data_IF_745112049824
#
_entry.id   IF_745112049824
#
_cell.length_a   1.000
_cell.length_b   1.000
_cell.length_c   1.000
_cell.angle_alpha   90.00
_cell.angle_beta   90.00
_cell.angle_gamma   90.00
#
_symmetry.space_group_name_H-M   'P 1'
#
loop_
_entity.id
_entity.type
_entity.pdbx_description
1 polymer ?
#
# COMPACT_ATOMS: atom_id res chain seq x y z
N UNK A 1 7.06 -16.81 1.56
CA UNK A 1 7.85 -15.69 1.43
C UNK A 1 7.88 -15.58 0.41
N UNK A 2 7.17 -14.71 -0.70
CA UNK A 2 6.55 -13.86 -2.41
C UNK A 2 7.58 -13.20 -2.62
N UNK A 3 8.11 -11.95 -1.99
CA UNK A 3 8.73 -10.87 -2.38
C UNK A 3 10.43 -11.99 -2.38
N UNK A 4 11.13 -11.31 -3.33
CA UNK A 4 13.05 -11.20 -3.25
C UNK A 4 13.31 -9.98 -1.89
N UNK A 5 14.83 -9.94 -1.71
CA UNK A 5 15.17 -9.07 -1.03
C UNK A 5 14.69 -7.70 -1.56
N UNK A 6 15.43 -7.27 -2.34
CA UNK A 6 15.33 -5.77 -3.33
C UNK A 6 13.84 -5.39 -3.44
N UNK A 7 12.17 -6.51 -3.64
CA UNK A 7 10.95 -6.51 -3.96
C UNK A 7 10.48 -6.04 -2.47
N UNK A 8 10.57 -6.63 -1.07
CA UNK A 8 10.74 -6.42 -0.18
C UNK A 8 11.10 -4.78 0.15
N UNK A 9 12.26 -4.67 0.29
CA UNK A 9 13.07 -3.23 0.46
C UNK A 9 12.14 -2.26 -0.12
N UNK A 10 11.91 -2.12 -1.58
CA UNK A 10 11.03 -1.38 -2.57
C UNK A 10 9.93 -1.22 -1.60
N UNK A 11 9.21 -2.31 -1.05
CA UNK A 11 7.93 -2.09 -0.83
C UNK A 11 7.75 -1.49 0.81
N UNK A 12 8.95 -1.46 1.65
CA UNK A 12 9.25 -0.94 2.97
C UNK A 12 9.52 0.25 2.50
N UNK A 13 10.23 0.68 1.37
CA UNK A 13 10.45 2.06 1.29
C UNK A 13 9.31 2.63 0.61
N UNK A 14 8.20 2.45 0.07
CA UNK A 14 7.05 2.91 -0.55
C UNK A 14 6.05 3.17 0.95
N UNK A 15 5.93 2.06 1.96
CA UNK A 15 5.33 2.23 2.77
C UNK A 15 5.26 3.27 3.58
N UNK A 16 6.86 3.71 3.89
CA UNK A 16 7.39 4.59 4.60
C UNK A 16 6.90 6.16 4.13
N UNK A 17 7.10 6.14 2.82
CA UNK A 17 6.77 7.01 2.02
C UNK A 17 5.38 7.70 1.54
N UNK A 18 4.00 6.26 1.44
CA UNK A 18 3.05 6.66 1.39
C UNK A 18 2.08 7.06 2.81
N UNK A 19 2.36 6.02 3.69
CA UNK A 19 2.05 6.67 5.01
C UNK A 19 3.56 6.74 6.09
N UNK A 20 3.70 7.42 6.15
CA UNK A 20 4.82 7.73 6.86
C UNK A 20 4.67 7.97 8.25
N UNK A 21 5.31 7.88 9.63
CA UNK A 21 4.98 8.05 11.06
C UNK A 21 4.83 9.80 11.30
N UNK A 22 3.99 9.95 11.71
CA UNK A 22 3.97 11.46 12.13
C UNK A 22 3.32 11.14 13.80
N UNK A 23 2.57 11.66 14.07
CA UNK A 23 2.11 11.55 15.41
C UNK A 23 1.33 9.96 16.16
N UNK A 24 1.30 9.27 14.98
CA UNK A 24 1.47 7.83 15.25
C UNK A 24 2.10 6.90 14.14
N UNK A 25 2.75 5.60 13.99
CA UNK A 25 3.66 4.96 14.02
C UNK A 25 2.93 4.73 12.16
N UNK A 26 3.45 4.75 11.37
CA UNK A 26 3.69 4.67 9.77
C UNK A 26 3.21 3.26 9.10
N UNK A 27 2.78 3.38 8.11
CA UNK A 27 3.18 1.93 7.44
C UNK A 27 4.16 0.77 7.53
N UNK A 28 5.66 1.14 7.71
CA UNK A 28 6.44 0.61 7.63
C UNK A 28 6.55 0.18 9.40
N UNK A 29 6.20 0.71 10.14
CA UNK A 29 6.17 0.01 11.92
C UNK A 29 4.72 -0.93 12.07
N UNK A 30 3.61 -0.68 10.84
CA UNK A 30 2.45 -1.50 11.19
C UNK A 30 2.99 -2.69 9.54
N UNK A 31 4.16 -2.94 9.67
CA UNK A 31 4.43 -4.02 8.90
C UNK A 31 3.68 -4.59 7.58
N UNK A 32 3.03 -3.10 7.05
CA UNK A 32 2.60 -3.84 5.72
C UNK A 32 2.82 -4.25 4.91
N UNK A 33 4.52 -4.56 4.45
CA UNK A 33 5.24 -5.07 3.55
C UNK A 33 5.00 -6.21 3.76
N UNK A 34 5.22 -7.14 5.20
CA UNK A 34 4.94 -8.79 5.48
C UNK A 34 3.17 -9.18 5.15
N UNK A 35 2.55 -7.86 5.62
CA UNK A 35 0.96 -8.16 5.37
C UNK A 35 1.10 -8.77 3.99
N UNK A 36 1.81 -7.68 3.04
CA UNK A 36 1.39 -8.00 1.53
C UNK A 36 1.69 -9.43 1.27
N UNK A 37 3.03 -9.44 1.25
CA UNK A 37 4.19 -10.45 1.11
C UNK A 37 3.22 -11.69 1.33
N UNK A 38 2.33 -12.09 2.63
CA UNK A 38 1.66 -13.15 2.94
C UNK A 38 0.44 -13.30 1.92
N UNK A 39 -0.55 -12.33 1.97
CA UNK A 39 -1.20 -12.26 0.92
C UNK A 39 -0.84 -12.56 -0.78
N UNK A 40 -0.19 -12.38 -1.37
CA UNK A 40 0.60 -12.31 -2.60
C UNK A 40 0.96 -13.95 -2.61
N UNK A 41 1.35 -14.75 -1.80
CA UNK A 41 1.97 -15.62 -1.29
C UNK A 41 0.35 -16.78 -1.88
N UNK A 42 -0.42 -16.38 -1.48
CA UNK A 42 -1.61 -17.43 -1.55
C UNK A 42 -2.50 -16.85 -2.59
N UNK A 43 -2.34 -15.66 -2.88
CA UNK A 43 -3.06 -14.95 -4.45
C UNK A 43 -2.83 -15.68 -5.57
N UNK A 44 -3.90 -15.11 -6.74
CA UNK A 44 -4.23 -16.07 -8.39
C UNK A 44 -2.50 -15.34 -8.85
N UNK A 45 -1.90 -16.20 -9.52
CA UNK A 45 -0.79 -16.74 -10.52
C UNK A 45 -0.42 -14.62 -10.99
N UNK A 46 -1.81 -14.34 -11.70
CA UNK A 46 -1.94 -13.29 -12.53
C UNK A 46 -2.04 -12.19 -11.53
N UNK A 47 -2.63 -11.62 -10.05
CA UNK A 47 -2.41 -10.92 -9.06
C UNK A 47 -0.86 -10.98 -8.81
N UNK A 48 -0.29 -11.87 -8.44
CA UNK A 48 0.91 -12.30 -7.77
C UNK A 48 1.93 -11.36 -9.52
N UNK A 49 2.01 -11.86 -10.05
CA UNK A 49 2.70 -11.52 -11.74
C UNK A 49 1.87 -9.69 -11.79
N UNK A 50 0.78 -9.11 -11.61
CA UNK A 50 0.47 -7.68 -11.66
C UNK A 50 1.33 -6.74 -10.88
N UNK A 51 1.24 -7.48 -9.65
CA UNK A 51 1.75 -6.60 -8.31
C UNK A 51 3.35 -6.36 -8.86
N UNK A 52 4.03 -8.13 -9.11
CA UNK A 52 5.46 -7.87 -9.36
C UNK A 52 5.83 -6.90 -10.69
N UNK A 53 4.99 -7.11 -11.89
CA UNK A 53 5.36 -5.96 -12.81
C UNK A 53 4.86 -4.66 -12.49
N UNK A 54 4.40 -4.22 -11.35
CA UNK A 54 4.14 -2.74 -10.66
C UNK A 54 5.66 -2.48 -10.28
N UNK A 55 6.68 -3.35 -9.25
CA UNK A 55 7.29 -2.95 -9.00
C UNK A 55 8.86 -3.06 -9.93
N UNK A 56 8.64 -4.02 -10.70
CA UNK A 56 9.67 -3.90 -12.14
C UNK A 56 9.39 -2.81 -12.82
N UNK A 57 8.32 -2.84 -13.38
CA UNK A 57 8.03 -0.81 -14.15
C UNK A 57 8.68 0.16 -13.17
N UNK A 58 8.48 0.50 -12.09
CA UNK A 58 8.90 1.47 -11.34
C UNK A 58 10.37 1.49 -11.17
N UNK A 59 11.36 0.27 -11.05
CA UNK A 59 12.93 0.28 -11.08
C UNK A 59 13.37 0.58 -12.23
N UNK A 60 12.71 -0.24 -13.37
CA UNK A 60 12.71 0.10 -14.80
C UNK A 60 12.97 1.63 -15.06
N UNK A 61 11.39 2.17 -14.63
CA UNK A 61 11.80 3.79 -15.21
C UNK A 61 12.88 4.45 -13.77
N UNK A 62 12.92 4.11 -13.11
CA UNK A 62 14.27 4.80 -11.98
C UNK A 62 15.82 4.28 -12.81
N UNK A 63 15.65 3.51 -13.34
CA UNK A 63 16.91 3.27 -13.86
C UNK A 63 17.11 3.82 -15.17
N UNK A 64 15.91 3.60 -15.92
CA UNK A 64 16.40 4.94 -17.47
C UNK A 64 16.26 6.26 -17.08
N UNK A 65 15.85 6.78 -15.88
CA UNK A 65 15.78 8.30 -15.64
C UNK A 65 16.97 8.47 -14.80
N UNK A 66 16.86 7.81 -14.01
CA UNK A 66 18.47 8.43 -12.74
C UNK A 66 19.60 7.20 -12.70
N UNK A 67 19.13 6.19 -13.72
CA UNK A 67 20.93 5.32 -13.53
C UNK A 67 20.52 4.21 -12.31
N UNK A 68 19.96 4.30 -11.70
CA UNK A 68 19.67 3.29 -10.23
C UNK A 68 18.06 3.36 -10.09
N UNK A 69 17.85 2.25 -9.39
CA UNK A 69 16.38 1.51 -8.58
C UNK A 69 16.34 2.43 -8.10
N UNK A 70 14.93 2.43 -7.93
CA UNK A 70 14.40 3.12 -6.66
C UNK A 70 14.74 3.28 -5.39
N UNK A 71 15.23 2.06 -4.86
CA UNK A 71 15.38 2.05 -3.51
C UNK A 71 16.81 2.58 -3.10
N UNK A 72 17.57 2.47 -4.44
CA UNK A 72 18.70 3.60 -4.33
C UNK A 72 18.97 5.01 -4.48
N UNK A 73 17.76 5.80 -5.07
CA UNK A 73 17.49 6.41 -5.26
C UNK A 73 17.97 7.46 -3.67
N UNK A 74 18.15 8.64 -3.68
CA UNK A 74 18.14 9.81 -2.93
C UNK A 74 16.22 10.25 -2.15
N UNK A 75 16.23 10.52 -1.05
CA UNK A 75 14.88 10.80 -0.89
C UNK A 75 14.17 11.71 -1.59
N UNK A 76 14.84 13.06 -2.40
CA UNK A 76 14.24 13.82 -3.26
C UNK A 76 13.87 13.49 -4.32
N UNK A 77 14.35 12.65 -5.02
CA UNK A 77 14.10 11.34 -6.35
C UNK A 77 12.99 10.80 -6.08
N UNK A 78 12.95 9.88 -4.63
CA UNK A 78 11.62 9.46 -4.30
C UNK A 78 10.57 10.11 -4.46
N UNK A 79 10.97 10.75 -3.53
CA UNK A 79 9.51 11.98 -3.48
C UNK A 79 9.08 12.34 -4.71
N UNK A 80 10.55 13.19 -5.76
CA UNK A 80 9.43 13.26 -7.00
C UNK A 80 9.08 12.51 -8.15
N UNK A 81 9.25 10.98 -7.93
CA UNK A 81 8.39 9.89 -8.35
C UNK A 81 7.42 9.67 -7.81
N UNK A 82 6.99 9.94 -6.60
CA UNK A 82 5.54 9.39 -6.16
C UNK A 82 4.66 10.98 -6.62
N UNK A 83 5.85 12.13 -6.70
CA UNK A 83 4.47 13.13 -7.17
C UNK A 83 4.36 12.84 -8.66
N UNK A 84 4.93 12.52 -9.60
CA UNK A 84 4.51 11.94 -10.74
C UNK A 84 3.91 10.52 -10.96
N UNK A 85 4.05 9.83 -9.72
CA UNK A 85 2.78 8.69 -10.53
C UNK A 85 1.16 8.78 -9.55
N UNK A 86 1.45 10.15 -8.73
CA UNK A 86 0.27 10.20 -7.95
C UNK A 86 -1.09 11.28 -8.57
N UNK A 87 -0.76 11.76 -9.89
CA UNK A 87 -0.99 12.23 -10.65
C UNK A 87 -1.53 12.13 -12.42
N UNK A 88 -2.87 12.27 -12.64
CA UNK A 88 -2.75 11.92 -14.18
C UNK A 88 -2.18 12.46 -15.02
N UNK A 89 -1.69 11.90 -15.94
CA UNK A 89 -0.60 12.39 -17.57
C UNK A 89 -0.94 11.75 -18.26
N UNK A 90 -0.69 12.96 -19.55
CA UNK A 90 -1.07 12.45 -20.87
C UNK A 90 0.22 11.74 -21.49
N UNK A 91 0.86 11.60 -20.98
CA UNK A 91 2.51 10.33 -21.48
C UNK A 91 1.38 9.14 -20.85
N UNK A 92 1.74 8.14 -22.39
CA UNK A 92 1.16 7.00 -21.98
C UNK A 92 1.99 6.29 -20.93
N UNK A 93 3.51 6.37 -21.02
CA UNK A 93 4.50 5.74 -20.40
C UNK A 93 4.11 6.11 -18.74
N UNK A 94 3.87 7.30 -18.80
CA UNK A 94 3.73 7.80 -16.89
C UNK A 94 2.23 7.36 -16.53
N UNK A 95 1.33 7.29 -17.67
CA UNK A 95 -0.20 6.91 -16.98
C UNK A 95 -0.12 5.58 -16.83
N UNK A 96 0.68 4.63 -17.64
CA UNK A 96 1.08 3.17 -17.75
C UNK A 96 1.29 3.20 -15.74
N UNK A 97 2.43 3.67 -15.67
CA UNK A 97 2.97 3.72 -14.37
C UNK A 97 1.80 4.50 -13.16
N UNK A 98 1.00 5.29 -13.38
CA UNK A 98 0.64 6.11 -12.19
C UNK A 98 -0.83 4.83 -12.12
N UNK A 99 -1.17 4.02 -12.89
CA UNK A 99 -1.96 2.59 -12.73
C UNK A 99 -1.73 1.37 -11.72
N UNK A 100 -0.69 1.38 -12.16
CA UNK A 100 0.85 0.54 -11.65
C UNK A 100 0.72 0.60 -10.13
N UNK A 101 1.06 1.97 -10.03
CA UNK A 101 1.58 2.54 -8.52
C UNK A 101 0.67 2.68 -7.84
N UNK A 102 -1.08 2.32 -8.02
CA UNK A 102 -1.90 2.78 -7.66
C UNK A 102 -2.51 1.48 -7.19
N UNK A 103 -2.12 0.61 -8.00
CA UNK A 103 -1.98 -0.89 -6.96
C UNK A 103 -1.25 -1.15 -6.14
N UNK A 104 0.13 -0.64 -5.51
CA UNK A 104 0.92 -0.72 -4.61
C UNK A 104 0.73 0.15 -3.57
N UNK A 105 -0.02 0.90 -4.17
CA UNK A 105 -0.28 2.23 -3.04
C UNK A 105 -1.78 1.88 -2.36
N UNK A 106 -2.95 1.05 -3.17
CA UNK A 106 -4.36 0.90 -2.31
C UNK A 106 -3.52 -0.87 -1.41
N UNK A 107 -2.90 -1.26 -1.70
CA UNK A 107 -2.30 -2.21 -0.93
C UNK A 107 -1.44 -2.23 0.49
N UNK A 108 -0.81 -1.10 0.24
CA UNK A 108 -0.18 -0.69 1.33
C UNK A 108 -1.11 0.43 2.46
N UNK A 109 -2.25 1.17 2.02
CA UNK A 109 -3.41 1.36 2.64
C UNK A 109 -4.56 0.46 3.34
N UNK A 110 -4.45 -0.68 2.71
CA UNK A 110 -5.70 -1.57 2.77
C UNK A 110 -4.85 -2.08 4.39
N UNK A 111 -3.18 -2.73 3.64
CA UNK A 111 -2.66 -3.37 4.66
C UNK A 111 -2.53 -2.39 6.18
N UNK A 112 -1.95 -1.24 5.74
CA UNK A 112 -1.89 -0.08 7.25
C UNK A 112 -3.38 -0.10 8.03
N UNK A 113 -4.45 0.24 7.14
CA UNK A 113 -6.17 0.39 8.15
C UNK A 113 -6.54 -1.08 8.44
N UNK A 114 -5.72 -2.00 8.09
CA UNK A 114 -5.95 -3.79 8.47
C UNK A 114 -5.27 -3.94 10.03
N UNK A 115 -4.13 -3.12 9.63
CA UNK A 115 -3.52 -3.29 11.24
C UNK A 115 -3.94 -2.82 12.41
N UNK A 116 -3.56 -3.41 13.67
CA UNK A 116 -3.82 -2.54 15.00
C UNK A 116 -3.27 -1.18 15.12
N UNK A 117 -2.05 -0.75 14.34
CA UNK A 117 -1.57 0.43 14.51
C UNK A 117 -3.18 1.20 13.40
N UNK A 118 -3.30 1.04 12.38
CA UNK A 118 -3.95 1.92 11.90
C UNK A 118 -5.35 1.94 12.24
N UNK A 119 -6.38 0.79 12.98
CA UNK A 119 -7.39 0.83 13.56
C UNK A 119 -7.47 1.32 14.49
N UNK A 120 -6.50 1.24 15.73
CA UNK A 120 -6.84 2.37 16.39
C UNK A 120 -5.85 2.89 17.16
N UNK A 121 -4.96 2.91 16.90
CA UNK A 121 -3.90 4.33 16.95
C UNK A 121 -4.04 5.31 16.21
N UNK A 122 -4.46 5.79 14.71
CA UNK A 122 -4.75 6.22 14.09
C UNK A 122 -6.34 6.80 13.83
N UNK A 123 -6.85 5.55 13.35
CA UNK A 123 -8.17 5.80 13.35
C UNK A 123 -9.15 5.96 14.42
N UNK A 124 -8.51 5.49 15.50
CA UNK A 124 -9.01 5.39 16.99
C UNK A 124 -10.53 4.43 17.09
N UNK A 125 -10.33 3.51 16.12
CA UNK A 125 -11.96 3.08 16.00
C UNK A 125 -11.79 2.28 17.66
N UNK A 126 -13.32 2.62 18.04
CA UNK A 126 -13.91 2.41 19.60
C UNK A 126 -14.27 1.03 18.78
N UNK A 127 -13.90 -0.15 19.60
CA UNK A 127 -14.20 -1.61 19.57
C UNK A 127 -15.63 -1.71 20.02
N UNK A 128 -16.92 -1.73 19.50
CA UNK A 128 -17.84 -1.65 19.87
C UNK A 128 -17.92 -2.57 20.43
N UNK A 129 -18.14 -2.19 22.07
CA UNK A 129 -18.43 -3.35 23.44
C UNK A 129 -19.29 -4.86 23.08
N UNK A 130 -19.21 -5.66 23.12
CA UNK A 130 -19.72 -6.75 23.04
C UNK A 130 -20.91 -6.34 23.60
N UNK A 131 -22.54 -6.23 23.09
CA UNK A 131 -23.60 -6.03 22.62
C UNK A 131 -24.11 -7.64 23.43
N UNK A 132 -24.47 -7.31 24.52
CA UNK A 132 -25.34 -8.84 24.81
C UNK A 132 -26.54 -9.25 24.38
N UNK A 133 -27.07 -8.45 24.02
CA UNK A 133 -28.38 -8.05 22.74
C UNK A 133 -28.21 -7.14 21.68
N UNK A 134 -29.02 -7.62 20.79
CA UNK A 134 -28.93 -6.48 19.41
C UNK A 134 -30.73 -6.80 19.68
N UNK A 135 -31.27 -5.49 20.38
CA UNK A 135 -32.50 -4.92 19.84
C UNK A 135 -32.97 -4.89 18.24
N UNK A 136 -34.07 -6.09 18.56
CA UNK A 136 -34.88 -5.85 16.71
C UNK A 136 -35.28 -4.25 16.70
N UNK A 137 -35.04 -4.02 15.08
CA UNK A 137 -35.62 -2.81 14.58
C UNK A 137 -37.27 -2.94 15.54
N UNK A 138 -37.81 -1.99 16.27
CA UNK A 138 -39.01 -1.38 16.62
C UNK A 138 -39.74 -0.70 16.04
N UNK A 139 -39.96 -0.80 14.06
CA UNK A 139 -40.85 -0.41 13.40
C UNK A 139 -42.54 -0.99 13.46
N UNK A 140 -43.11 -0.15 13.40
CA UNK A 140 -44.36 -0.43 13.44
C UNK A 140 -44.94 -1.30 12.07
N UNK A 141 -44.88 -2.14 10.81
CA UNK A 141 -44.95 -2.86 10.29
C UNK A 141 -44.20 -3.88 10.41
N UNK A 142 -43.93 -4.96 11.57
CA UNK A 142 -43.76 -6.28 12.42
C UNK A 142 -43.92 -7.06 10.95
N UNK A 143 -42.90 -7.92 10.47
CA UNK A 143 -43.02 -9.12 9.87
C UNK A 143 -43.77 -10.10 10.46
#
# INVERSE_FOLDING_TARGET
>A
KFFDEHQNKTVIVLSDLIIPETDTPGAKAAYANRFIDLLLSVEAPEKQKEYLGALGWLDGYCLSNFGTPFVTLGPAQQNEMLRLLTRPSNDARISYGVKLFSLVKQSIVWAYYSSEIGTLKELKYETNPFQPEFPGCEHPEGH
#
